data_IF_357484872193
#
_entry.id   IF_357484872193
#
_cell.length_a   1.000
_cell.length_b   1.000
_cell.length_c   1.000
_cell.angle_alpha   90.00
_cell.angle_beta   90.00
_cell.angle_gamma   90.00
#
_symmetry.space_group_name_H-M   'P 1'
#
loop_
_entity.id
_entity.type
_entity.pdbx_description
1 polymer ?
#
# COMPACT_ATOMS: atom_id res chain seq x y z
N UNK A 1 -19.81 -4.21 -29.72
CA UNK A 1 -18.41 -4.12 -29.11
C UNK A 1 -19.26 -2.50 -28.07
N UNK A 2 -19.12 -2.20 -27.01
CA UNK A 2 -19.83 -1.00 -26.28
C UNK A 2 -18.45 -0.48 -25.81
N UNK A 3 -18.20 0.37 -25.84
CA UNK A 3 -16.84 0.89 -25.25
C UNK A 3 -17.53 1.62 -23.95
N UNK A 4 -16.35 1.16 -22.91
CA UNK A 4 -16.42 1.60 -21.14
C UNK A 4 -15.74 3.20 -21.50
N UNK A 5 -16.86 4.50 -21.45
CA UNK A 5 -16.09 5.58 -21.53
C UNK A 5 -16.23 5.84 -20.12
N UNK A 6 -14.82 6.02 -19.47
CA UNK A 6 -14.91 6.36 -17.99
C UNK A 6 -14.06 7.48 -17.50
N UNK A 7 -15.07 8.66 -17.14
CA UNK A 7 -14.75 10.04 -17.24
C UNK A 7 -14.10 10.17 -15.42
N UNK A 8 -12.59 10.12 -16.29
CA UNK A 8 -11.80 10.54 -14.87
C UNK A 8 -12.04 11.84 -14.50
N UNK A 9 -13.01 11.46 -13.23
CA UNK A 9 -13.20 12.39 -11.85
C UNK A 9 -12.47 11.98 -10.84
N UNK A 10 -11.12 12.77 -10.44
CA UNK A 10 -10.10 12.69 -9.60
C UNK A 10 -10.78 13.87 -8.58
N UNK A 11 -11.66 13.30 -7.79
CA UNK A 11 -12.38 13.84 -6.76
C UNK A 11 -10.72 13.79 -5.32
N UNK A 12 -10.77 14.94 -5.07
CA UNK A 12 -9.85 15.09 -4.37
C UNK A 12 -9.96 15.33 -2.81
N UNK A 13 -10.01 13.93 -2.34
CA UNK A 13 -10.48 13.69 -0.83
C UNK A 13 -9.37 14.10 0.29
N UNK A 14 -9.28 15.36 0.93
CA UNK A 14 -8.50 15.75 1.68
C UNK A 14 -8.44 15.41 3.00
N UNK A 15 -7.20 14.28 3.33
CA UNK A 15 -7.48 13.43 4.13
C UNK A 15 -6.47 14.57 5.55
N UNK A 16 -6.55 15.34 6.27
CA UNK A 16 -6.04 16.80 7.65
C UNK A 16 -5.32 16.05 8.29
N UNK A 17 -5.09 14.67 8.40
CA UNK A 17 -4.46 14.14 9.39
C UNK A 17 -2.85 13.22 8.61
N UNK A 18 -2.30 13.76 7.82
CA UNK A 18 -1.07 12.67 6.79
C UNK A 18 0.27 13.63 7.39
N UNK A 19 0.29 14.53 7.55
CA UNK A 19 1.44 15.98 8.11
C UNK A 19 2.56 15.91 8.99
N UNK A 20 1.95 15.29 9.99
CA UNK A 20 3.14 14.76 11.61
C UNK A 20 3.59 13.47 10.94
N UNK A 21 2.96 12.80 10.39
CA UNK A 21 3.74 11.49 10.26
C UNK A 21 4.97 11.19 9.07
N UNK A 22 4.67 12.42 8.02
CA UNK A 22 5.12 12.35 6.95
C UNK A 22 7.14 12.90 7.55
N UNK A 23 6.97 14.35 8.48
CA UNK A 23 7.87 14.59 9.13
C UNK A 23 9.18 13.81 9.61
N UNK A 24 8.29 12.90 10.96
CA UNK A 24 8.40 12.10 11.60
C UNK A 24 9.67 10.94 10.81
N UNK A 25 8.58 10.20 9.59
CA UNK A 25 8.97 9.80 8.89
C UNK A 25 10.48 10.10 8.23
N UNK A 26 10.87 11.20 7.93
CA UNK A 26 11.79 11.65 7.17
C UNK A 26 13.15 11.96 7.81
N UNK A 27 12.66 12.48 8.98
CA UNK A 27 13.75 12.48 10.36
C UNK A 27 14.72 11.07 11.04
N UNK A 28 13.22 10.15 10.35
CA UNK A 28 14.15 8.95 10.89
C UNK A 28 14.77 8.01 9.42
N UNK A 29 14.68 8.50 8.82
CA UNK A 29 15.21 7.90 7.24
C UNK A 29 16.45 8.81 7.71
N UNK A 30 16.80 10.26 7.64
CA UNK A 30 18.29 10.76 7.32
C UNK A 30 19.08 9.85 8.49
N UNK A 31 18.53 9.83 9.75
CA UNK A 31 19.34 9.22 10.61
C UNK A 31 19.96 7.59 10.67
N UNK A 32 19.15 6.74 8.99
CA UNK A 32 19.35 5.81 8.83
C UNK A 32 20.38 5.52 7.86
N UNK A 33 20.48 6.90 6.88
CA UNK A 33 21.72 7.15 6.01
C UNK A 33 22.82 7.36 6.22
N UNK A 34 22.98 8.27 7.48
CA UNK A 34 23.93 8.68 8.15
C UNK A 34 24.68 6.97 8.74
N UNK A 35 23.92 6.61 9.55
CA UNK A 35 24.24 4.79 9.72
C UNK A 35 25.18 3.64 8.67
N UNK A 36 24.03 4.33 7.32
CA UNK A 36 24.64 3.59 6.10
C UNK A 36 25.94 3.87 5.96
N UNK A 37 26.17 5.51 5.95
CA UNK A 37 27.42 5.58 5.20
C UNK A 37 28.48 5.53 6.38
N UNK A 38 28.35 5.43 7.91
CA UNK A 38 29.35 5.05 8.58
C UNK A 38 29.70 3.56 8.52
N UNK A 39 28.73 2.97 7.95
CA UNK A 39 28.50 1.31 7.59
C UNK A 39 29.89 1.03 6.99
N UNK A 40 29.55 1.83 5.75
CA UNK A 40 30.61 1.71 4.44
C UNK A 40 31.99 2.17 5.02
N UNK A 41 32.28 3.51 5.73
CA UNK A 41 33.85 3.81 6.25
C UNK A 41 34.26 3.24 6.80
N UNK A 42 33.25 2.36 8.10
CA UNK A 42 33.80 1.17 8.87
C UNK A 42 34.00 -0.28 8.60
N UNK A 43 33.59 -0.42 6.92
CA UNK A 43 33.67 -1.58 6.30
C UNK A 43 35.15 -1.65 5.77
N UNK A 44 35.66 -0.39 5.17
CA UNK A 44 36.47 0.14 4.27
C UNK A 44 38.05 -0.08 5.02
N UNK A 45 37.93 0.01 7.05
CA UNK A 45 38.83 0.22 7.53
C UNK A 45 38.99 -1.53 8.15
N UNK A 46 38.12 -1.98 7.42
CA UNK A 46 37.91 -3.51 8.11
C UNK A 46 37.79 -3.97 9.59
N UNK A 47 36.63 -2.75 10.43
CA UNK A 47 36.17 -2.79 11.71
C UNK A 47 34.82 -3.50 11.78
N UNK A 48 33.60 -3.44 10.21
CA UNK A 48 33.26 -4.17 10.11
C UNK A 48 32.56 -5.11 9.31
N UNK A 49 31.85 -6.26 9.32
CA UNK A 49 32.12 -7.22 8.42
C UNK A 49 31.30 -6.57 6.97
N UNK A 50 31.34 -7.15 5.26
CA UNK A 50 30.01 -6.76 4.54
C UNK A 50 29.04 -7.45 5.01
N UNK A 51 28.89 -8.61 5.87
CA UNK A 51 27.74 -8.67 6.32
C UNK A 51 26.31 -8.06 6.82
N UNK A 52 27.01 -7.06 7.31
CA UNK A 52 26.74 -5.89 8.67
C UNK A 52 26.39 -4.92 7.83
N UNK A 53 27.09 -4.40 7.07
CA UNK A 53 27.14 -3.69 5.66
C UNK A 53 25.72 -3.83 4.93
N UNK A 54 25.61 -5.22 4.28
CA UNK A 54 24.70 -5.28 3.77
C UNK A 54 23.32 -5.27 4.59
N UNK A 55 23.56 -5.65 5.60
CA UNK A 55 22.33 -6.04 6.79
C UNK A 55 21.66 -4.48 6.31
N UNK A 56 22.39 -3.31 7.26
CA UNK A 56 22.16 -2.14 7.17
C UNK A 56 21.16 -1.52 5.49
N UNK A 57 22.33 -1.73 4.51
CA UNK A 57 22.47 -1.96 3.25
C UNK A 57 20.34 -1.82 2.96
N UNK A 58 19.79 -3.18 3.65
CA UNK A 58 18.60 -3.99 3.04
C UNK A 58 17.50 -3.01 4.00
N UNK A 59 18.51 -2.69 4.97
CA UNK A 59 16.91 -1.72 6.36
C UNK A 59 17.24 -0.42 5.74
N UNK A 60 17.71 0.15 4.84
CA UNK A 60 17.63 1.60 4.22
C UNK A 60 16.63 1.12 2.91
N UNK A 61 16.85 0.33 2.11
CA UNK A 61 16.22 -0.12 0.70
C UNK A 61 14.36 -0.06 1.41
N UNK A 62 14.54 -0.90 2.36
CA UNK A 62 13.48 -1.40 2.96
C UNK A 62 11.88 -0.02 3.61
N UNK A 63 13.06 0.89 3.50
CA UNK A 63 12.28 2.42 4.43
C UNK A 63 12.24 3.19 3.40
N UNK A 64 13.16 3.32 2.39
CA UNK A 64 12.59 3.98 1.08
C UNK A 64 11.64 3.13 0.17
N UNK A 65 11.49 1.62 0.50
CA UNK A 65 10.11 1.30 -0.26
C UNK A 65 8.93 1.42 0.40
N UNK A 66 8.86 1.37 1.75
CA UNK A 66 7.75 1.71 2.75
C UNK A 66 7.43 2.98 2.32
N UNK A 67 8.25 4.16 1.86
CA UNK A 67 7.42 5.35 1.88
C UNK A 67 7.22 5.38 0.42
N UNK A 68 7.72 4.81 -0.34
CA UNK A 68 6.91 4.70 -2.18
C UNK A 68 5.31 3.93 -2.06
N UNK A 69 5.26 2.94 -1.19
CA UNK A 69 4.13 2.02 -1.23
C UNK A 69 2.84 3.35 -0.71
N UNK A 70 1.29 3.13 -0.95
CA UNK A 70 0.62 3.70 -0.76
C UNK A 70 -0.06 3.15 0.88
N UNK A 71 -0.23 4.23 1.59
CA UNK A 71 -0.35 4.21 2.80
C UNK A 71 -1.77 3.25 2.51
N UNK A 72 -1.63 2.37 3.62
CA UNK A 72 -3.04 1.25 3.71
C UNK A 72 -3.48 1.70 4.87
N UNK A 73 -4.97 1.78 4.47
CA UNK A 73 -6.09 2.76 5.91
C UNK A 73 -6.84 0.83 5.82
N UNK A 74 -7.32 1.46 6.99
CA UNK A 74 -8.62 -0.20 7.23
C UNK A 74 -9.47 0.53 6.55
N UNK A 75 -10.43 -0.93 5.88
CA UNK A 75 -11.60 -0.67 5.32
C UNK A 75 -12.92 -1.10 6.10
N UNK A 76 -13.75 -1.06 6.65
CA UNK A 76 -14.51 -1.14 7.19
C UNK A 76 -16.02 -1.71 5.67
N UNK A 77 -16.85 -2.62 6.10
CA UNK A 77 -17.71 -3.24 5.49
C UNK A 77 -18.34 -2.63 4.52
N UNK A 78 -19.20 -1.23 4.91
CA UNK A 78 -19.98 0.14 4.40
C UNK A 78 -18.77 0.49 2.66
N UNK A 79 -17.31 0.88 3.59
CA UNK A 79 -15.94 1.83 2.78
C UNK A 79 -16.30 0.43 1.56
N UNK A 80 -15.85 -0.63 1.63
CA UNK A 80 -15.99 -2.04 0.87
C UNK A 80 -16.72 -1.88 -0.29
N UNK A 81 -18.14 -2.00 -0.06
CA UNK A 81 -19.10 -1.87 -0.68
C UNK A 81 -19.39 -0.29 -1.51
N UNK A 82 -19.27 0.50 -0.57
CA UNK A 82 -19.34 1.80 -1.46
C UNK A 82 -18.31 2.06 -2.47
N UNK A 83 -16.92 1.45 -2.15
CA UNK A 83 -15.99 1.44 -3.42
C UNK A 83 -16.15 0.58 -4.50
N UNK A 84 -17.07 -0.60 -4.08
CA UNK A 84 -17.22 -1.70 -5.43
C UNK A 84 -18.50 -1.30 -6.09
N UNK A 85 -19.39 -0.07 -5.30
CA UNK A 85 -20.50 0.50 -5.97
C UNK A 85 -20.27 1.39 -7.13
N UNK A 86 -19.62 2.51 -6.33
CA UNK A 86 -18.54 3.64 -7.38
C UNK A 86 -17.95 2.86 -8.63
N UNK A 87 -17.35 1.31 -8.20
CA UNK A 87 -16.89 1.17 -9.84
C UNK A 87 -18.00 0.21 -10.58
N UNK A 88 -19.13 0.26 -10.24
CA UNK A 88 -20.41 -0.53 -11.13
C UNK A 88 -19.83 -1.97 -10.60
N UNK A 89 -19.22 -2.30 -10.00
CA UNK A 89 -19.20 -4.11 -10.31
C UNK A 89 -19.77 -4.67 -9.58
N UNK A 90 -19.92 -5.98 -9.74
CA UNK A 90 -20.84 -6.82 -8.78
C UNK A 90 -19.83 -7.14 -7.55
N UNK A 91 -20.30 -7.98 -6.61
CA UNK A 91 -19.10 -9.34 -5.44
C UNK A 91 -18.12 -10.45 -6.20
N UNK A 92 -19.59 -10.26 -7.18
CA UNK A 92 -18.50 -11.67 -8.48
C UNK A 92 -17.21 -11.53 -9.12
N UNK A 93 -17.37 -10.28 -9.53
CA UNK A 93 -16.34 -9.15 -10.37
C UNK A 93 -15.26 -9.30 -9.12
N UNK A 94 -15.67 -8.42 -8.51
CA UNK A 94 -14.59 -7.71 -7.37
C UNK A 94 -13.78 -8.93 -6.91
N UNK A 95 -14.42 -10.42 -6.61
CA UNK A 95 -13.90 -11.71 -6.01
C UNK A 95 -13.04 -11.93 -7.13
N UNK A 96 -12.67 -11.74 -8.62
CA UNK A 96 -12.53 -12.13 -9.58
C UNK A 96 -11.56 -10.97 -9.99
N UNK A 97 -11.33 -10.49 -8.99
CA UNK A 97 -10.46 -8.96 -9.74
C UNK A 97 -9.61 -9.33 -8.23
N UNK A 98 -9.92 -9.39 -7.20
CA UNK A 98 -9.26 -9.90 -6.15
C UNK A 98 -8.19 -11.22 -5.57
N UNK A 99 -8.40 -12.15 -6.97
CA UNK A 99 -8.24 -13.67 -7.01
C UNK A 99 -8.90 -14.04 -5.33
N UNK A 100 -10.47 -13.99 -5.06
CA UNK A 100 -10.42 -14.37 -4.11
C UNK A 100 -12.27 -15.23 -3.72
N UNK A 101 -12.68 -15.97 -3.10
CA UNK A 101 -14.10 -16.31 -3.43
C UNK A 101 -15.00 -15.43 -2.66
N UNK A 102 -16.14 -15.14 -3.64
CA UNK A 102 -17.37 -14.67 -3.60
C UNK A 102 -18.05 -14.52 -1.47
N UNK A 103 -17.80 -15.40 -1.00
CA UNK A 103 -18.26 -15.42 0.43
C UNK A 103 -17.16 -14.62 1.14
N UNK A 104 -15.75 -14.34 0.64
CA UNK A 104 -15.15 -13.56 1.60
C UNK A 104 -15.08 -11.95 1.29
N UNK A 105 -15.35 -11.60 0.35
CA UNK A 105 -16.07 -10.10 -0.63
C UNK A 105 -17.27 -10.08 0.56
N UNK A 106 -18.30 -10.81 0.49
CA UNK A 106 -19.41 -10.62 1.47
C UNK A 106 -19.36 -10.89 3.20
N UNK A 107 -19.05 -11.44 3.40
CA UNK A 107 -18.17 -11.66 4.97
C UNK A 107 -18.07 -9.96 4.99
N UNK A 108 -16.75 -9.45 4.33
CA UNK A 108 -16.84 -8.46 4.60
C UNK A 108 -17.14 -7.07 4.71
N UNK A 109 -17.95 -7.01 3.46
CA UNK A 109 -19.25 -6.02 3.32
C UNK A 109 -20.54 -6.48 4.03
N UNK A 110 -20.25 -7.31 4.73
CA UNK A 110 -21.72 -7.32 6.31
C UNK A 110 -20.81 -7.48 7.71
N UNK A 111 -19.52 -7.03 7.25
CA UNK A 111 -18.29 -6.59 9.07
C UNK A 111 -18.37 -8.27 9.17
N UNK A 112 -18.68 -8.92 9.31
CA UNK A 112 -18.61 -10.42 9.75
C UNK A 112 -17.25 -11.01 10.02
N UNK A 113 -16.09 -10.31 9.15
CA UNK A 113 -14.91 -10.49 9.03
C UNK A 113 -14.13 -9.27 8.52
N UNK A 114 -13.11 -8.64 8.78
CA UNK A 114 -12.01 -7.41 8.20
C UNK A 114 -11.16 -8.68 6.87
N UNK A 115 -10.71 -7.53 5.67
CA UNK A 115 -10.15 -7.84 4.89
C UNK A 115 -7.95 -7.85 6.15
N UNK A 116 -7.71 -8.46 5.82
CA UNK A 116 -6.41 -7.77 6.23
C UNK A 116 -5.22 -8.08 5.37
N UNK A 117 -3.74 -7.82 5.91
CA UNK A 117 -2.23 -8.07 5.32
C UNK A 117 -3.08 -7.58 3.59
N UNK A 118 -2.90 -8.97 2.51
CA UNK A 118 -2.49 -8.39 1.21
C UNK A 118 -4.07 -8.06 0.89
N UNK A 119 -4.81 -8.34 1.16
CA UNK A 119 -6.06 -8.25 0.56
C UNK A 119 -6.28 -6.95 1.31
N UNK A 120 -6.24 -6.42 2.26
CA UNK A 120 -6.55 -4.78 2.57
C UNK A 120 -5.60 -4.11 1.75
N UNK A 121 -4.28 -4.36 1.02
CA UNK A 121 -3.62 -3.62 0.48
C UNK A 121 -4.45 -3.56 -1.20
N UNK A 122 -4.80 -4.70 -1.11
CA UNK A 122 -5.47 -5.04 -2.97
C UNK A 122 -6.94 -3.82 -3.02
N UNK A 123 -7.72 -3.68 -1.51
CA UNK A 123 -8.70 -3.01 -1.66
C UNK A 123 -8.42 -1.38 -1.35
N UNK A 124 -7.54 -0.99 -1.05
CA UNK A 124 -6.90 0.15 -0.63
C UNK A 124 -5.88 0.98 -2.27
N UNK A 125 -5.36 0.00 -2.98
CA UNK A 125 -4.84 0.17 -4.43
C UNK A 125 -5.84 0.33 -5.30
N UNK A 126 -7.04 -0.83 -5.17
CA UNK A 126 -8.31 -0.71 -6.44
C UNK A 126 -9.02 0.58 -5.68
N UNK A 127 -9.02 1.02 -5.10
CA UNK A 127 -9.49 2.61 -4.36
C UNK A 127 -9.12 3.54 -4.70
N UNK A 128 -7.59 3.43 -4.52
CA UNK A 128 -6.64 4.69 -5.39
C UNK A 128 -6.65 5.01 -6.72
N UNK A 129 -6.58 3.33 -7.34
CA UNK A 129 -5.85 3.35 -8.75
C UNK A 129 -7.07 2.85 -9.97
N UNK A 130 -8.21 2.46 -9.03
CA UNK A 130 -8.79 1.41 -9.95
C UNK A 130 -8.29 0.01 -9.66
N UNK A 131 -9.15 -0.88 -10.78
CA UNK A 131 -9.17 -2.53 -10.82
C UNK A 131 -8.35 -2.20 -12.24
N UNK A 132 -8.39 -1.99 -13.19
CA UNK A 132 -7.37 -1.99 -14.51
C UNK A 132 -6.03 -2.10 -13.79
N UNK A 133 -4.98 -1.49 -13.19
CA UNK A 133 -3.95 -2.01 -12.66
C UNK A 133 -3.85 -3.67 -12.52
N UNK A 134 -4.68 -4.31 -12.80
CA UNK A 134 -4.77 -5.79 -12.83
C UNK A 134 -5.14 -6.25 -14.26
N UNK A 135 -5.87 -5.54 -14.99
CA UNK A 135 -5.95 -5.92 -16.62
C UNK A 135 -4.73 -6.40 -17.53
N UNK A 136 -4.43 -6.97 -18.62
CA UNK A 136 -3.43 -7.01 -19.27
C UNK A 136 -3.55 -6.43 -20.41
#
# INVERSE_FOLDING_TARGET
MAGWNISHHVGTIEHAGTIKSGEKNMEELNHLIDLQEMAHDFNRIGAISDETVNYIDTRVKLRELREKMLSVHEMNGEEIRGMRDRLGITQSMLAVIMNMSVVSISKWERGEKKPNGAALRMLNTIEYKGFDIFAK
#
